data_IF_997400831262
#
_entry.id   IF_997400831262
#
_cell.length_a   1.000
_cell.length_b   1.000
_cell.length_c   1.000
_cell.angle_alpha   90.00
_cell.angle_beta   90.00
_cell.angle_gamma   90.00
#
_symmetry.space_group_name_H-M   'P 1'
#
loop_
_entity.id
_entity.type
_entity.pdbx_description
1 polymer ?
#
# COMPACT_ATOMS: atom_id res chain seq x y z
N UNK A 1 7.07 -52.04 -12.29
CA UNK A 1 6.11 -51.56 -11.43
C UNK A 1 7.12 -50.75 -10.52
N UNK A 2 7.18 -49.49 -9.92
CA UNK A 2 6.21 -48.75 -9.80
C UNK A 2 6.38 -47.13 -9.44
N UNK A 3 6.75 -46.37 -10.14
CA UNK A 3 7.02 -44.91 -10.07
C UNK A 3 5.45 -44.27 -9.18
N UNK A 4 6.16 -43.61 -8.05
CA UNK A 4 5.13 -42.55 -7.58
C UNK A 4 5.90 -41.17 -7.29
N UNK A 5 5.98 -39.93 -8.62
CA UNK A 5 4.96 -38.85 -8.17
C UNK A 5 5.01 -38.46 -6.78
N UNK A 6 5.29 -37.19 -7.16
CA UNK A 6 5.81 -36.11 -5.69
C UNK A 6 4.12 -35.70 -5.51
N UNK A 7 3.50 -34.83 -4.35
CA UNK A 7 2.62 -33.83 -3.85
C UNK A 7 3.13 -33.05 -3.29
N UNK A 8 2.99 -31.44 -4.44
CA UNK A 8 2.97 -30.44 -3.64
C UNK A 8 1.60 -29.64 -3.58
N UNK A 9 1.77 -28.76 -2.34
CA UNK A 9 0.64 -27.99 -2.09
C UNK A 9 0.10 -28.29 -0.35
N UNK A 10 -0.11 -27.68 0.79
CA UNK A 10 -0.21 -27.30 1.65
C UNK A 10 -0.86 -25.62 1.96
N UNK A 11 -1.77 -25.24 1.25
CA UNK A 11 -2.49 -24.30 2.06
C UNK A 11 -1.79 -22.80 2.05
N UNK A 12 -2.86 -22.51 0.57
CA UNK A 12 -3.17 -20.63 1.14
C UNK A 12 -4.12 -20.51 1.66
N UNK A 13 -4.26 -19.73 3.00
CA UNK A 13 -4.67 -19.51 3.52
C UNK A 13 -5.95 -18.28 2.94
N UNK A 14 -7.19 -18.71 2.49
CA UNK A 14 -8.14 -17.73 2.01
C UNK A 14 -8.52 -16.83 2.97
N UNK A 15 -8.19 -15.93 3.14
CA UNK A 15 -8.67 -14.51 4.14
C UNK A 15 -10.05 -14.08 3.29
N UNK A 16 -10.73 -14.70 4.38
CA UNK A 16 -11.86 -14.29 3.77
C UNK A 16 -12.81 -12.74 3.88
N UNK A 17 -12.87 -12.33 2.79
CA UNK A 17 -13.51 -11.58 2.87
C UNK A 17 -14.21 -10.44 3.83
N UNK A 18 -15.02 -11.22 4.67
CA UNK A 18 -15.41 -10.70 6.13
C UNK A 18 -14.51 -10.51 7.21
N UNK A 19 -13.38 -10.78 7.21
CA UNK A 19 -12.32 -10.09 8.37
C UNK A 19 -11.97 -8.83 8.02
N UNK A 20 -12.11 -8.24 7.02
CA UNK A 20 -11.41 -6.87 6.33
C UNK A 20 -12.36 -5.55 6.83
N UNK A 21 -13.86 -5.83 6.90
CA UNK A 21 -14.70 -4.95 7.53
C UNK A 21 -15.00 -4.83 8.74
N UNK A 22 -14.39 -5.39 9.59
CA UNK A 22 -14.27 -5.42 11.07
C UNK A 22 -13.74 -3.82 11.95
N UNK A 23 -12.76 -3.49 11.13
CA UNK A 23 -11.66 -1.96 11.20
C UNK A 23 -12.58 -1.19 11.08
N UNK A 24 -13.79 -0.55 10.72
CA UNK A 24 -14.15 0.33 10.15
C UNK A 24 -15.15 1.24 10.81
N UNK A 25 -15.57 0.76 11.74
CA UNK A 25 -16.82 1.37 12.40
C UNK A 25 -16.65 2.23 13.83
N UNK A 26 -16.75 3.21 13.26
CA UNK A 26 -16.44 4.77 14.45
C UNK A 26 -18.45 4.60 15.75
N UNK A 27 -17.79 4.33 16.91
CA UNK A 27 -18.61 4.92 17.62
C UNK A 27 -18.67 6.36 18.12
N UNK A 28 -20.16 6.82 17.89
CA UNK A 28 -19.92 8.15 18.06
C UNK A 28 -20.96 8.24 19.81
N UNK A 29 -20.71 8.92 20.56
CA UNK A 29 -21.53 8.99 21.76
C UNK A 29 -21.48 10.69 21.48
N UNK A 30 -23.52 11.17 21.62
CA UNK A 30 -24.16 12.17 21.52
C UNK A 30 -24.53 12.31 22.96
N UNK A 31 -24.13 13.54 23.51
CA UNK A 31 -24.26 13.94 24.81
C UNK A 31 -25.51 15.06 24.68
N UNK A 32 -26.70 14.38 25.15
CA UNK A 32 -28.08 15.59 25.02
C UNK A 32 -27.49 16.72 26.04
N UNK A 33 -27.50 17.74 25.86
CA UNK A 33 -27.73 19.22 26.15
C UNK A 33 -29.04 19.40 27.13
N UNK A 34 -29.46 18.73 28.23
CA UNK A 34 -30.78 19.09 29.00
C UNK A 34 -31.08 20.47 29.28
N UNK A 35 -31.92 20.81 28.22
CA UNK A 35 -32.80 21.99 28.32
C UNK A 35 -33.90 21.54 29.00
N UNK A 36 -34.10 22.59 29.89
CA UNK A 36 -35.66 22.11 31.02
C UNK A 36 -36.73 22.39 30.07
N UNK A 37 -37.70 21.19 29.63
CA UNK A 37 -39.27 21.53 29.69
C UNK A 37 -40.02 20.26 30.68
N UNK A 38 -41.12 20.60 31.21
CA UNK A 38 -41.62 19.90 31.95
C UNK A 38 -42.91 18.45 30.77
N UNK A 39 -42.19 17.43 31.54
CA UNK A 39 -43.37 16.09 30.89
C UNK A 39 -44.45 15.99 31.45
N UNK A 40 -45.33 15.94 30.36
CA UNK A 40 -47.15 15.01 30.40
C UNK A 40 -47.00 13.75 30.17
N UNK A 41 -47.12 13.30 30.94
CA UNK A 41 -47.59 11.72 30.93
C UNK A 41 -47.78 10.80 29.76
N UNK A 42 -47.32 10.26 29.13
CA UNK A 42 -47.85 9.19 27.90
C UNK A 42 -46.62 8.75 27.36
N UNK A 43 -46.55 7.27 27.20
CA UNK A 43 -46.01 6.40 26.24
C UNK A 43 -44.42 6.15 26.43
N UNK A 44 -44.12 4.96 27.05
CA UNK A 44 -42.72 4.58 26.99
C UNK A 44 -42.10 4.52 25.29
N UNK A 45 -41.68 5.66 25.41
CA UNK A 45 -41.23 5.94 23.75
C UNK A 45 -39.61 6.76 23.51
N UNK A 46 -39.04 5.80 23.98
CA UNK A 46 -37.44 5.75 23.33
C UNK A 46 -36.16 5.93 24.67
N UNK A 47 -36.41 5.15 25.56
CA UNK A 47 -34.70 5.19 26.02
C UNK A 47 -34.14 3.53 25.91
N UNK A 48 -33.23 4.32 24.94
CA UNK A 48 -31.94 3.30 25.10
C UNK A 48 -31.09 4.29 23.78
N UNK A 49 -30.14 4.90 24.07
CA UNK A 49 -28.63 5.05 23.56
C UNK A 49 -29.01 4.19 22.54
N UNK A 50 -28.96 4.70 20.84
CA UNK A 50 -28.95 4.06 19.64
C UNK A 50 -27.74 3.78 19.30
N UNK A 51 -27.44 2.36 19.71
CA UNK A 51 -26.07 1.93 19.09
C UNK A 51 -26.03 1.59 17.71
N UNK A 52 -26.27 2.00 16.97
CA UNK A 52 -27.06 1.88 15.31
C UNK A 52 -25.28 1.93 15.30
N UNK A 53 -25.08 0.46 14.34
CA UNK A 53 -23.87 0.55 13.27
C UNK A 53 -24.50 1.13 12.19
N UNK A 54 -23.97 2.45 11.62
CA UNK A 54 -24.20 3.14 11.25
C UNK A 54 -23.96 2.28 9.63
N UNK A 55 -24.23 2.51 8.44
CA UNK A 55 -24.08 1.96 6.96
C UNK A 55 -22.52 2.57 6.56
N UNK A 56 -22.06 1.53 6.00
CA UNK A 56 -20.99 1.86 5.22
C UNK A 56 -21.44 3.26 4.58
N UNK A 57 -20.41 4.96 5.02
CA UNK A 57 -20.58 5.70 3.65
C UNK A 57 -19.79 5.29 2.49
N UNK A 58 -20.09 5.27 1.94
CA UNK A 58 -19.89 4.53 0.24
C UNK A 58 -19.36 5.96 0.20
N UNK A 59 -17.75 5.68 -0.27
CA UNK A 59 -16.90 6.91 -0.49
C UNK A 59 -16.12 6.63 -1.63
N UNK A 60 -16.20 7.23 -2.61
CA UNK A 60 -15.79 7.73 -4.07
C UNK A 60 -14.27 7.72 -4.13
N UNK A 61 -13.65 8.06 -2.84
CA UNK A 61 -12.09 8.29 -2.76
C UNK A 61 -11.41 7.64 -1.79
N UNK A 62 -10.22 7.63 -1.27
CA UNK A 62 -9.43 7.53 -0.62
C UNK A 62 -9.45 9.12 0.77
N UNK A 63 -9.01 8.11 1.87
CA UNK A 63 -9.08 9.01 2.97
C UNK A 63 -7.78 10.00 2.90
N UNK A 64 -6.74 9.39 2.26
CA UNK A 64 -4.64 9.78 2.37
C UNK A 64 -4.51 9.46 0.56
N UNK A 65 -4.73 10.51 0.52
CA UNK A 65 -3.95 10.02 -1.02
C UNK A 65 -2.22 9.99 -0.89
N UNK A 66 -2.25 9.06 -1.93
CA UNK A 66 -0.71 8.90 -1.47
C UNK A 66 0.41 9.86 -1.92
N UNK A 67 1.19 10.15 -0.97
CA UNK A 67 1.84 10.95 -0.88
C UNK A 67 3.40 10.78 -1.50
N UNK A 68 4.17 11.06 -2.07
CA UNK A 68 5.31 10.11 -2.90
C UNK A 68 6.62 10.75 -2.17
N UNK A 69 6.81 11.25 -1.46
CA UNK A 69 7.61 12.41 -0.45
C UNK A 69 7.75 11.44 0.88
N UNK A 70 6.26 11.30 0.95
CA UNK A 70 6.93 9.93 2.79
C UNK A 70 7.79 9.06 2.71
N UNK A 71 7.17 8.20 1.14
CA UNK A 71 7.91 6.61 0.58
C UNK A 71 9.78 7.13 0.15
N UNK A 72 9.81 8.24 -0.39
CA UNK A 72 10.95 8.88 -1.40
C UNK A 72 12.22 8.71 -0.12
N UNK A 73 12.45 9.13 0.87
CA UNK A 73 13.64 9.32 2.00
C UNK A 73 13.69 7.54 2.03
N UNK A 74 12.88 6.91 2.53
CA UNK A 74 12.69 5.52 2.82
C UNK A 74 13.67 4.73 1.42
N UNK A 75 12.83 4.97 0.58
CA UNK A 75 12.94 3.88 -0.42
C UNK A 75 14.51 4.38 -0.90
N UNK A 76 14.80 5.59 -0.91
CA UNK A 76 16.12 6.46 -1.56
C UNK A 76 17.22 5.21 -0.33
N UNK A 77 17.00 5.41 0.70
CA UNK A 77 17.73 4.75 2.44
C UNK A 77 17.55 3.18 1.53
N UNK A 78 16.57 2.59 1.21
CA UNK A 78 16.99 1.09 0.95
C UNK A 78 17.65 0.97 -0.48
N UNK A 79 17.44 1.62 -1.56
CA UNK A 79 18.41 1.72 -2.55
C UNK A 79 19.77 1.39 -2.39
N UNK A 80 20.52 2.73 -1.39
CA UNK A 80 21.56 2.77 -0.79
C UNK A 80 22.12 1.62 -0.55
N UNK A 81 21.43 1.14 0.52
CA UNK A 81 21.71 0.22 1.68
C UNK A 81 22.51 -1.20 0.42
N UNK A 82 21.09 -1.48 -0.76
CA UNK A 82 21.22 -2.62 -1.27
C UNK A 82 22.62 -2.65 -2.01
N UNK A 83 22.52 -1.37 -3.12
CA UNK A 83 23.44 -0.99 -4.32
C UNK A 83 24.78 -0.59 -3.94
N UNK A 84 24.69 0.50 -2.66
CA UNK A 84 26.03 1.03 -2.35
C UNK A 84 27.67 0.41 -2.23
N UNK A 85 27.27 -0.79 -1.83
CA UNK A 85 28.91 -1.61 -2.52
C UNK A 85 28.89 -2.80 -3.90
N UNK A 86 27.86 -2.59 -3.99
CA UNK A 86 27.56 -3.37 -5.01
C UNK A 86 28.42 -3.21 -6.53
N UNK A 87 29.20 -4.20 -7.11
CA UNK A 87 29.67 -4.57 -8.01
C UNK A 87 28.46 -5.25 -9.29
N UNK A 88 28.43 -4.89 -10.51
CA UNK A 88 27.68 -5.08 -11.43
C UNK A 88 27.51 -6.58 -11.80
N UNK A 89 26.76 -7.37 -11.35
CA UNK A 89 26.75 -8.65 -11.37
C UNK A 89 25.08 -9.29 -12.17
N UNK A 90 25.52 -9.63 -13.52
CA UNK A 90 23.81 -9.99 -13.86
C UNK A 90 22.78 -10.29 -13.02
N UNK A 91 23.41 -11.70 -12.59
CA UNK A 91 22.52 -12.22 -11.84
C UNK A 91 22.39 -12.28 -10.28
N UNK A 92 23.39 -11.65 -9.85
CA UNK A 92 23.59 -11.27 -8.19
C UNK A 92 22.48 -9.84 -8.49
N UNK A 93 22.53 -8.35 -8.90
CA UNK A 93 21.96 -7.39 -9.44
C UNK A 93 20.25 -8.05 -9.40
N UNK A 94 20.09 -9.08 -10.29
CA UNK A 94 18.59 -9.40 -10.15
C UNK A 94 18.25 -9.67 -9.20
N UNK A 95 18.64 -10.76 -8.35
CA UNK A 95 17.93 -11.48 -7.01
C UNK A 95 18.08 -9.84 -6.20
N UNK A 96 19.03 -8.91 -6.20
CA UNK A 96 19.24 -7.58 -5.03
C UNK A 96 17.73 -7.23 -5.39
N UNK A 97 17.55 -6.62 -7.05
CA UNK A 97 17.01 -5.94 -7.67
C UNK A 97 15.04 -6.43 -6.79
N UNK A 98 15.18 -7.69 -7.18
CA UNK A 98 13.65 -8.85 -6.61
C UNK A 98 13.69 -7.84 -5.53
N UNK A 99 14.65 -8.38 -4.38
CA UNK A 99 14.90 -7.90 -2.91
C UNK A 99 14.13 -6.45 -2.50
N UNK A 100 14.62 -5.73 -3.04
CA UNK A 100 14.77 -4.34 -2.81
C UNK A 100 13.25 -3.72 -3.31
N UNK A 101 12.69 -4.69 -4.75
CA UNK A 101 11.45 -3.66 -4.97
C UNK A 101 10.33 -4.59 -3.78
N UNK A 102 10.40 -5.94 -3.94
CA UNK A 102 10.01 -6.42 -2.16
C UNK A 102 9.91 -5.62 -1.03
N UNK A 103 10.87 -5.41 -0.81
CA UNK A 103 11.04 -4.49 0.71
C UNK A 103 10.62 -2.88 0.41
N UNK A 104 10.62 -2.53 -0.78
CA UNK A 104 9.85 -1.23 -0.67
C UNK A 104 8.48 -1.37 -0.88
N UNK A 105 7.86 -2.40 -1.92
CA UNK A 105 6.59 -2.81 -1.85
C UNK A 105 5.77 -3.03 -0.62
N UNK A 106 6.77 -3.60 0.39
CA UNK A 106 6.54 -4.01 1.81
C UNK A 106 6.03 -3.02 2.28
N UNK A 107 7.00 -1.83 2.84
CA UNK A 107 7.19 -0.39 3.27
C UNK A 107 5.88 0.66 2.66
N UNK A 108 5.55 0.30 1.49
CA UNK A 108 4.68 0.96 0.86
C UNK A 108 2.87 0.96 1.43
N UNK A 109 2.65 -0.77 2.14
CA UNK A 109 1.84 -1.39 2.33
C UNK A 109 1.44 -1.17 3.87
N UNK A 110 2.90 -0.79 4.65
CA UNK A 110 2.70 0.07 6.30
C UNK A 110 2.26 1.36 6.31
N UNK A 111 2.15 2.32 5.01
CA UNK A 111 1.74 3.18 5.02
C UNK A 111 0.55 3.55 5.25
N UNK A 112 -0.20 4.46 6.12
CA UNK A 112 -1.71 4.97 6.75
C UNK A 112 -2.49 5.04 5.09
N UNK A 113 -1.88 4.83 3.94
CA UNK A 113 -2.79 5.24 3.01
C UNK A 113 -3.84 4.15 2.37
N UNK A 114 -5.30 4.49 2.77
CA UNK A 114 -6.46 3.19 2.05
C UNK A 114 -6.23 3.46 0.79
N UNK A 115 -7.18 2.02 0.17
CA UNK A 115 -7.46 2.10 -1.32
C UNK A 115 -6.49 2.35 -2.52
N UNK A 116 -5.49 1.62 -2.19
CA UNK A 116 -4.32 1.21 -3.11
C UNK A 116 -3.64 -0.22 -3.20
N UNK A 117 -3.64 -0.33 -4.75
CA UNK A 117 -3.02 -1.09 -5.16
C UNK A 117 -1.10 -0.71 -5.46
N UNK A 118 -0.21 -1.12 -5.11
CA UNK A 118 0.74 -0.90 -5.16
C UNK A 118 2.10 -2.01 -6.22
N UNK A 119 2.44 -1.17 -7.01
CA UNK A 119 3.16 -1.83 -8.10
C UNK A 119 4.97 -1.42 -8.18
N UNK A 120 5.90 -2.61 -7.61
CA UNK A 120 7.20 -1.96 -7.81
C UNK A 120 7.71 -2.35 -8.45
N UNK A 121 8.87 -1.54 -8.81
CA UNK A 121 9.52 -2.18 -9.94
C UNK A 121 11.12 -1.76 -10.48
N UNK A 122 12.26 -2.58 -9.92
CA UNK A 122 13.69 -1.79 -9.83
C UNK A 122 14.46 -2.14 -11.09
N UNK A 123 14.62 -1.27 -11.91
CA UNK A 123 15.72 -1.62 -12.97
C UNK A 123 16.67 -1.08 -12.89
N UNK A 124 17.94 -2.32 -12.62
CA UNK A 124 19.45 -2.05 -12.62
C UNK A 124 20.41 -2.57 -14.28
N UNK A 125 21.10 -1.66 -14.75
CA UNK A 125 21.86 -1.56 -15.56
C UNK A 125 23.41 -1.14 -15.04
N UNK A 126 24.40 -2.30 -15.91
CA UNK A 126 26.02 -1.51 -15.89
C UNK A 126 26.36 -0.34 -16.47
N UNK A 127 27.30 0.77 -15.61
CA UNK A 127 27.90 2.21 -15.87
C UNK A 127 29.07 1.58 -16.68
N UNK A 128 28.98 1.86 -17.94
CA UNK A 128 30.18 2.36 -18.61
C UNK A 128 30.56 3.64 -19.51
N UNK A 129 29.63 4.40 -19.15
CA UNK A 129 29.75 5.86 -19.49
C UNK A 129 28.42 6.08 -20.58
N UNK A 130 27.64 5.32 -20.65
CA UNK A 130 26.60 5.64 -21.47
C UNK A 130 25.28 6.42 -20.56
N UNK A 131 24.42 6.65 -21.67
CA UNK A 131 23.29 7.94 -20.75
C UNK A 131 21.65 6.84 -21.44
N UNK A 132 21.33 6.74 -19.93
CA UNK A 132 19.91 5.83 -20.02
C UNK A 132 18.68 7.16 -19.46
N UNK A 133 17.93 7.02 -20.55
CA UNK A 133 16.31 7.53 -20.35
C UNK A 133 15.75 6.43 -19.92
N UNK A 134 14.39 6.36 -18.94
CA UNK A 134 13.82 5.59 -18.58
C UNK A 134 12.34 6.30 -18.44
N UNK A 135 11.55 5.92 -19.41
CA UNK A 135 9.68 6.93 -18.86
C UNK A 135 8.68 5.52 -19.33
N UNK A 136 7.62 6.07 -18.41
CA UNK A 136 6.79 5.28 -18.48
C UNK A 136 5.68 6.17 -18.87
N UNK A 137 4.74 5.01 -19.19
CA UNK A 137 3.32 5.63 -20.03
C UNK A 137 2.22 4.90 -19.18
N UNK A 138 0.86 5.87 -18.55
CA UNK A 138 0.16 4.78 -17.80
C UNK A 138 -1.15 5.64 -18.28
N UNK A 139 -2.31 4.93 -18.22
CA UNK A 139 -3.84 5.33 -18.48
C UNK A 139 -4.42 5.27 -16.76
N UNK A 140 -4.22 6.38 -16.46
CA UNK A 140 -4.45 6.00 -14.88
C UNK A 140 -5.22 7.78 -14.53
N UNK A 141 -6.25 7.52 -13.45
CA UNK A 141 -6.25 8.41 -12.84
C UNK A 141 -5.74 9.85 -12.36
N UNK A 142 -5.32 10.96 -12.69
CA UNK A 142 -4.45 11.96 -12.48
C UNK A 142 -5.12 12.60 -10.99
N UNK A 143 -6.32 12.75 -10.16
CA UNK A 143 -6.63 12.78 -9.19
C UNK A 143 -6.32 12.11 -8.04
N UNK A 144 -6.08 10.78 -8.61
CA UNK A 144 -5.95 9.60 -7.72
C UNK A 144 -5.15 8.81 -7.40
N UNK A 145 -4.47 8.45 -8.64
CA UNK A 145 -3.16 7.64 -9.03
C UNK A 145 -2.08 8.22 -8.96
N UNK A 146 -0.99 7.85 -8.56
CA UNK A 146 0.46 8.43 -8.56
C UNK A 146 1.91 7.52 -8.49
N UNK A 147 2.40 8.08 -8.59
CA UNK A 147 4.17 7.35 -8.62
C UNK A 147 5.47 8.08 -7.82
N UNK A 148 6.14 7.00 -7.85
CA UNK A 148 7.51 7.55 -7.30
C UNK A 148 8.27 7.08 -8.11
N UNK A 149 9.22 7.87 -7.79
CA UNK A 149 11.03 7.25 -8.98
C UNK A 149 11.97 7.46 -7.61
N UNK A 150 12.64 6.53 -7.97
CA UNK A 150 13.77 6.69 -6.72
C UNK A 150 14.79 5.90 -7.95
N UNK A 151 16.34 7.16 -7.71
CA UNK A 151 17.39 6.86 -8.46
C UNK A 151 18.61 6.28 -7.67
N UNK A 152 19.42 5.85 -7.90
CA UNK A 152 20.50 5.55 -7.78
C UNK A 152 21.50 5.13 -8.48
N UNK A 153 23.20 5.46 -7.92
CA UNK A 153 24.26 5.24 -8.92
C UNK A 153 25.27 5.26 -8.01
N UNK A 154 25.79 4.26 -8.36
CA UNK A 154 27.56 4.26 -8.18
C UNK A 154 28.76 4.13 -9.14
N UNK A 155 29.79 3.28 -8.47
CA UNK A 155 30.83 3.55 -9.53
C UNK A 155 30.18 2.67 -10.87
N UNK A 156 29.62 1.52 -10.75
CA UNK A 156 29.87 -0.10 -11.51
C UNK A 156 28.12 0.14 -12.55
N UNK A 157 27.56 0.07 -11.67
CA UNK A 157 26.29 0.69 -12.35
C UNK A 157 25.30 1.74 -11.51
N UNK A 158 24.50 1.42 -12.25
CA UNK A 158 22.91 2.28 -12.12
C UNK A 158 21.37 1.58 -11.73
N UNK A 159 20.67 2.10 -10.84
CA UNK A 159 19.81 1.71 -10.52
C UNK A 159 18.33 2.45 -10.37
N UNK A 160 17.22 2.33 -10.67
CA UNK A 160 15.96 3.06 -11.07
C UNK A 160 14.64 2.13 -10.57
N UNK A 161 14.07 2.85 -9.28
CA UNK A 161 13.37 2.06 -8.77
C UNK A 161 12.04 2.74 -8.78
N UNK A 162 11.13 2.42 -9.25
CA UNK A 162 9.60 2.88 -9.99
C UNK A 162 8.53 2.14 -8.67
N UNK A 163 7.65 3.00 -8.23
CA UNK A 163 6.33 2.85 -7.53
C UNK A 163 5.14 2.76 -7.99
N UNK A 164 4.30 2.82 -8.68
CA UNK A 164 3.04 2.62 -8.32
C UNK A 164 1.43 3.10 -7.84
N UNK A 165 1.23 3.66 -7.50
CA UNK A 165 0.04 3.37 -6.33
C UNK A 165 -0.92 4.00 -7.31
N UNK A 166 -2.05 2.91 -7.40
CA UNK A 166 -2.93 2.61 -8.35
C UNK A 166 -4.26 2.40 -7.16
N UNK A 167 -5.34 3.79 -7.47
CA UNK A 167 -6.26 3.60 -6.59
C UNK A 167 -7.34 2.68 -6.59
N UNK A 168 -7.78 1.81 -5.84
CA UNK A 168 -8.47 -0.02 -5.74
C UNK A 168 -9.32 0.45 -4.73
N UNK A 169 -10.66 0.01 -5.38
CA UNK A 169 -12.08 0.28 -4.76
C UNK A 169 -12.84 -1.16 -3.78
#
# INVERSE_FOLDING_TARGET
MSERRGSIMKGIRKDSHTDRLRGSTMDIEMHDDDDSHPVKRGSSVWKSGFKGKLANTYRLGPKQKFLPHLIQKKGEELMNQAFGELAYDHDNCRDVADKVAADVLAFCKEQVFDRYRYVARVVVGEKKGQTVKIASRTLWDDEKDNFLTLNFENRHLFAVGMVFAIYFE
#
